data_IF_008695223571
#
_entry.id   IF_008695223571
#
_cell.length_a   1.000
_cell.length_b   1.000
_cell.length_c   1.000
_cell.angle_alpha   90.00
_cell.angle_beta   90.00
_cell.angle_gamma   90.00
#
_symmetry.space_group_name_H-M   'P 1'
#
loop_
_entity.id
_entity.type
_entity.pdbx_description
1 polymer ?
#
# COMPACT_ATOMS: atom_id res chain seq x y z
N UNK A 1 -29.25 -15.39 70.13
CA UNK A 1 -28.69 -15.00 69.78
C UNK A 1 -27.96 -15.84 68.72
N UNK A 2 -28.00 -15.40 67.01
CA UNK A 2 -27.78 -16.73 66.26
C UNK A 2 -26.93 -15.63 64.80
N UNK A 3 -25.70 -16.14 64.68
CA UNK A 3 -24.53 -14.99 63.60
C UNK A 3 -25.42 -15.55 62.54
N UNK A 4 -25.40 -14.66 61.77
CA UNK A 4 -25.64 -14.60 60.25
C UNK A 4 -23.94 -14.19 59.70
N UNK A 5 -23.78 -15.18 58.93
CA UNK A 5 -22.73 -15.15 57.64
C UNK A 5 -23.16 -14.34 56.70
N UNK A 6 -21.97 -13.17 56.03
CA UNK A 6 -21.86 -12.34 55.19
C UNK A 6 -21.21 -12.99 54.04
N UNK A 7 -22.05 -13.35 53.09
CA UNK A 7 -21.72 -13.90 51.67
C UNK A 7 -21.04 -12.70 50.62
N UNK A 8 -20.04 -12.74 50.26
CA UNK A 8 -19.51 -11.92 49.27
C UNK A 8 -19.65 -12.03 48.19
N UNK A 9 -20.09 -11.92 47.10
CA UNK A 9 -20.23 -12.27 45.61
C UNK A 9 -18.88 -12.00 45.02
N UNK A 10 -18.83 -13.00 43.77
CA UNK A 10 -17.26 -11.68 43.14
C UNK A 10 -17.97 -11.25 42.59
N UNK A 11 -16.89 -10.00 42.54
CA UNK A 11 -17.06 -8.88 41.47
C UNK A 11 -16.61 -9.18 39.88
N UNK A 12 -17.50 -9.57 39.02
CA UNK A 12 -17.45 -9.84 37.56
C UNK A 12 -16.76 -8.75 36.65
N UNK A 13 -15.62 -8.82 36.48
CA UNK A 13 -14.47 -8.33 36.03
C UNK A 13 -14.98 -8.43 34.13
N UNK A 14 -15.38 -6.90 34.09
CA UNK A 14 -15.85 -6.96 32.27
C UNK A 14 -14.81 -6.78 31.54
N UNK A 15 -14.76 -7.99 30.57
CA UNK A 15 -13.96 -7.91 29.65
C UNK A 15 -14.10 -6.84 28.67
N UNK A 16 -13.88 -5.82 29.04
CA UNK A 16 -13.31 -4.99 27.77
C UNK A 16 -13.04 -5.79 26.54
N UNK A 17 -13.65 -6.48 25.80
CA UNK A 17 -13.46 -6.72 24.49
C UNK A 17 -13.26 -5.55 23.58
N UNK A 18 -12.11 -4.91 23.05
CA UNK A 18 -12.09 -3.92 22.14
C UNK A 18 -12.34 -4.23 20.85
N UNK A 19 -13.11 -4.16 20.58
CA UNK A 19 -13.90 -4.71 18.95
C UNK A 19 -12.22 -3.76 18.24
N UNK A 20 -11.48 -4.23 17.86
CA UNK A 20 -10.56 -3.75 16.49
C UNK A 20 -11.07 -4.42 15.66
N UNK A 21 -12.47 -4.28 15.06
CA UNK A 21 -12.99 -3.84 13.68
C UNK A 21 -13.02 -2.59 13.42
N UNK A 22 -11.82 -2.21 12.07
CA UNK A 22 -11.81 -1.64 11.33
C UNK A 22 -10.96 -2.47 10.24
N UNK A 23 -11.36 -3.16 9.28
CA UNK A 23 -11.24 -3.74 7.86
C UNK A 23 -10.89 -2.24 7.06
N UNK A 24 -10.44 -2.32 6.32
CA UNK A 24 -9.61 -1.15 5.68
C UNK A 24 -10.85 -0.07 5.23
N UNK A 25 -10.11 1.17 5.40
CA UNK A 25 -10.83 2.59 5.77
C UNK A 25 -11.39 2.46 3.99
N UNK A 26 -10.55 2.23 3.12
CA UNK A 26 -10.43 2.49 2.21
C UNK A 26 -10.39 1.50 0.97
N UNK A 27 -11.88 1.13 0.32
CA UNK A 27 -12.03 0.13 -0.64
C UNK A 27 -10.43 0.21 -1.72
N UNK A 28 -9.71 1.34 -2.16
CA UNK A 28 -8.74 1.27 -3.34
C UNK A 28 -7.81 2.19 -2.63
N UNK A 29 -6.51 1.87 -2.93
CA UNK A 29 -5.48 2.55 -2.45
C UNK A 29 -5.56 3.68 -3.24
N UNK A 30 -5.69 4.12 -4.67
CA UNK A 30 -5.50 5.02 -5.63
C UNK A 30 -6.93 5.12 -6.39
N UNK A 31 -7.43 6.48 -6.40
CA UNK A 31 -7.86 6.60 -7.55
C UNK A 31 -6.99 7.24 -8.86
N UNK A 32 -7.87 7.06 -9.92
CA UNK A 32 -6.47 7.40 -10.98
C UNK A 32 -7.85 8.52 -11.96
N UNK A 33 -7.38 9.60 -11.94
CA UNK A 33 -8.64 10.57 -12.78
C UNK A 33 -7.39 11.26 -13.52
N UNK A 34 -7.65 11.23 -15.33
CA UNK A 34 -7.33 11.48 -16.40
C UNK A 34 -8.28 11.88 -17.78
N UNK A 35 -7.70 12.67 -18.52
CA UNK A 35 -8.20 12.83 -19.82
C UNK A 35 -8.25 11.71 -20.76
N UNK A 36 -9.42 10.54 -21.02
CA UNK A 36 -9.05 9.48 -21.71
C UNK A 36 -8.65 9.53 -23.19
N UNK A 37 -9.04 10.59 -23.69
CA UNK A 37 -8.51 11.02 -25.31
C UNK A 37 -6.74 11.43 -24.89
N UNK A 38 -6.57 11.98 -24.34
CA UNK A 38 -4.68 11.81 -24.24
C UNK A 38 -4.11 10.95 -23.73
N UNK A 39 -4.52 10.27 -22.82
CA UNK A 39 -3.41 9.37 -22.00
C UNK A 39 -3.71 7.80 -21.47
N UNK A 40 -5.01 7.44 -22.31
CA UNK A 40 -5.58 6.12 -22.00
C UNK A 40 -5.05 4.81 -22.40
N UNK A 41 -4.45 5.17 -23.28
CA UNK A 41 -3.30 4.01 -23.73
C UNK A 41 -2.09 4.28 -23.92
N UNK A 42 -1.45 5.02 -22.79
CA UNK A 42 0.02 5.48 -23.23
C UNK A 42 0.33 5.48 -21.39
N UNK A 43 0.86 6.61 -21.06
CA UNK A 43 0.94 7.15 -19.61
C UNK A 43 0.27 6.24 -18.79
N UNK A 44 -0.98 6.97 -18.75
CA UNK A 44 -1.93 6.06 -17.74
C UNK A 44 -1.96 4.27 -17.77
N UNK A 45 -2.12 4.20 -18.96
CA UNK A 45 -2.33 2.78 -18.85
C UNK A 45 -1.07 1.81 -18.69
N UNK A 46 0.59 2.74 -18.77
CA UNK A 46 1.64 2.04 -18.06
C UNK A 46 1.50 2.26 -16.79
N UNK A 47 0.99 3.82 -16.14
CA UNK A 47 0.94 3.73 -14.79
C UNK A 47 0.24 2.85 -13.62
N UNK A 48 -1.14 2.64 -14.26
CA UNK A 48 -1.74 1.43 -14.10
C UNK A 48 -1.18 0.55 -13.98
N UNK A 49 -0.76 -0.39 -14.93
CA UNK A 49 -0.16 -1.72 -14.94
C UNK A 49 0.95 -1.66 -14.07
N UNK A 50 1.69 -0.63 -13.67
CA UNK A 50 2.95 -0.34 -13.04
C UNK A 50 2.03 -0.36 -11.53
N UNK A 51 1.16 0.45 -11.28
CA UNK A 51 0.61 0.08 -9.91
C UNK A 51 0.18 -1.20 -9.41
N UNK A 52 -0.25 -2.06 -10.55
CA UNK A 52 -1.08 -3.43 -10.29
C UNK A 52 -0.23 -4.25 -10.24
N UNK A 53 1.05 -4.28 -10.77
CA UNK A 53 2.24 -5.00 -10.96
C UNK A 53 2.66 -4.86 -8.80
N UNK A 54 2.57 -3.93 -8.72
CA UNK A 54 3.12 -3.61 -7.09
C UNK A 54 1.94 -3.62 -6.33
N UNK A 55 1.03 -4.53 -6.66
CA UNK A 55 -0.45 -4.87 -5.54
C UNK A 55 -0.81 -3.34 -5.14
N UNK A 56 -0.81 -2.45 -5.68
CA UNK A 56 -1.72 -1.28 -5.60
C UNK A 56 -2.96 -1.28 -6.12
N UNK A 57 -4.05 -1.70 -4.92
CA UNK A 57 -5.58 -1.63 -5.70
C UNK A 57 -6.14 -0.37 -6.01
N UNK A 58 -6.25 0.47 -7.30
CA UNK A 58 -6.75 1.36 -8.12
C UNK A 58 -7.55 1.06 -8.68
N UNK A 59 -8.48 2.06 -8.48
CA UNK A 59 -9.61 2.49 -9.73
C UNK A 59 -9.22 3.50 -10.85
N UNK A 60 -9.65 2.82 -11.51
CA UNK A 60 -9.36 3.80 -13.16
C UNK A 60 -10.35 4.21 -13.68
N UNK A 61 -10.73 5.69 -14.07
CA UNK A 61 -11.93 5.36 -14.36
C UNK A 61 -11.37 5.41 -15.80
N UNK A 62 -12.65 4.84 -16.48
CA UNK A 62 -12.85 4.40 -17.52
C UNK A 62 -13.82 4.89 -18.31
N UNK A 63 -13.47 6.00 -19.27
CA UNK A 63 -14.27 7.07 -19.36
C UNK A 63 -15.13 5.95 -20.62
N UNK A 64 -15.06 4.80 -21.23
CA UNK A 64 -15.61 4.02 -22.13
C UNK A 64 -17.24 3.55 -21.51
N UNK A 65 -17.08 3.25 -20.05
CA UNK A 65 -17.81 2.52 -19.28
C UNK A 65 -19.17 2.71 -19.37
N UNK A 66 -19.46 3.94 -20.19
CA UNK A 66 -21.02 4.28 -19.51
C UNK A 66 -21.01 6.13 -20.59
N UNK A 67 -21.04 5.82 -22.06
CA UNK A 67 -21.94 6.94 -22.62
C UNK A 67 -23.33 7.05 -22.16
N UNK A 68 -23.51 7.77 -21.43
CA UNK A 68 -25.16 7.95 -21.51
C UNK A 68 -25.68 8.14 -19.56
N UNK A 69 -24.63 7.21 -18.57
CA UNK A 69 -24.93 7.71 -17.41
C UNK A 69 -24.46 9.22 -16.24
N UNK A 70 -25.83 9.49 -15.87
CA UNK A 70 -25.24 10.70 -14.70
C UNK A 70 -24.05 9.82 -13.90
N UNK A 71 -22.96 11.09 -13.39
CA UNK A 71 -21.52 10.33 -12.32
C UNK A 71 -22.74 9.38 -11.73
N UNK A 72 -22.24 7.98 -11.58
CA UNK A 72 -22.47 7.01 -10.74
C UNK A 72 -21.92 7.80 -9.61
N UNK A 73 -22.89 7.31 -8.70
CA UNK A 73 -23.02 7.23 -7.41
C UNK A 73 -21.05 6.58 -6.64
N UNK A 74 -21.12 5.55 -7.80
CA UNK A 74 -20.00 4.81 -7.50
C UNK A 74 -18.82 5.43 -7.82
N UNK A 75 -18.58 6.39 -8.86
CA UNK A 75 -17.46 7.05 -9.26
C UNK A 75 -17.00 8.00 -8.08
N UNK A 76 -18.00 8.52 -7.23
CA UNK A 76 -17.99 9.80 -6.32
C UNK A 76 -17.42 9.04 -5.23
N UNK A 77 -17.99 7.77 -5.06
CA UNK A 77 -17.95 7.01 -3.98
C UNK A 77 -16.37 6.75 -3.74
N UNK A 78 -16.22 5.56 -5.01
CA UNK A 78 -14.53 5.20 -5.02
C UNK A 78 -13.56 6.19 -4.72
N UNK A 79 -14.01 7.35 -5.08
CA UNK A 79 -12.93 8.73 -4.89
C UNK A 79 -13.28 8.67 -3.67
N UNK A 80 -14.14 8.65 -2.87
CA UNK A 80 -14.14 8.96 -1.14
C UNK A 80 -13.69 7.40 -0.22
N UNK A 81 -13.61 7.00 -1.09
CA UNK A 81 -13.03 5.08 -0.61
C UNK A 81 -11.50 5.36 -0.96
N UNK A 82 -11.28 6.10 -1.35
CA UNK A 82 -9.36 5.96 -2.02
C UNK A 82 -8.52 6.83 -0.90
N UNK A 83 -7.51 6.43 -0.96
CA UNK A 83 -6.15 7.25 0.29
C UNK A 83 -5.39 8.02 -0.76
N UNK A 84 -5.15 7.51 -2.01
CA UNK A 84 -4.68 8.57 -3.01
C UNK A 84 -5.08 8.78 -4.30
N UNK A 85 -5.01 9.96 -4.83
CA UNK A 85 -5.72 10.61 -5.77
C UNK A 85 -4.90 11.23 -7.06
N UNK A 86 -4.63 10.40 -7.64
CA UNK A 86 -3.52 10.59 -8.75
C UNK A 86 -4.42 11.39 -10.31
N UNK A 87 -3.87 12.74 -10.09
CA UNK A 87 -4.63 13.33 -11.25
C UNK A 87 -3.80 13.55 -12.22
N UNK A 88 -3.82 13.17 -13.84
CA UNK A 88 -3.57 13.19 -14.77
C UNK A 88 -3.92 14.55 -15.36
N UNK A 89 -2.80 15.89 -15.21
CA UNK A 89 -3.30 16.71 -16.12
C UNK A 89 -2.92 16.75 -17.08
N UNK A 90 -3.61 16.91 -18.51
CA UNK A 90 -2.89 16.72 -19.96
C UNK A 90 -4.23 17.61 -20.53
N UNK A 91 -3.68 18.11 -21.52
CA UNK A 91 -3.80 19.23 -22.81
C UNK A 91 -5.29 19.45 -22.84
N UNK A 92 -5.80 18.57 -22.94
CA UNK A 92 -7.42 18.26 -23.03
C UNK A 92 -8.57 18.08 -21.47
N UNK A 93 -7.55 18.03 -20.69
CA UNK A 93 -8.38 17.83 -19.21
C UNK A 93 -9.49 18.81 -19.02
N UNK A 94 -9.24 19.85 -19.17
CA UNK A 94 -10.16 21.15 -18.83
C UNK A 94 -11.18 21.42 -20.18
N UNK A 95 -10.86 20.80 -21.17
CA UNK A 95 -12.12 20.29 -21.90
C UNK A 95 -13.13 19.89 -21.62
N UNK A 96 -12.67 18.14 -20.57
CA UNK A 96 -13.43 17.31 -20.26
C UNK A 96 -14.66 18.03 -19.14
N UNK A 97 -16.14 18.08 -19.32
CA UNK A 97 -16.83 18.74 -18.38
C UNK A 97 -16.77 17.21 -17.20
N UNK A 98 -16.54 15.93 -17.40
CA UNK A 98 -16.51 14.95 -16.38
C UNK A 98 -15.03 15.07 -15.46
N UNK A 99 -14.04 15.43 -16.27
CA UNK A 99 -12.40 15.65 -15.52
C UNK A 99 -12.70 16.50 -14.36
N UNK A 100 -13.03 17.97 -14.79
CA UNK A 100 -13.44 18.83 -14.54
C UNK A 100 -14.05 18.59 -12.47
N UNK A 101 -15.60 18.02 -13.20
CA UNK A 101 -16.15 17.14 -11.96
C UNK A 101 -16.18 16.39 -10.76
N UNK A 102 -14.67 15.57 -11.24
CA UNK A 102 -13.99 14.57 -10.73
C UNK A 102 -12.76 15.64 -10.06
N UNK A 103 -12.26 16.76 -10.48
CA UNK A 103 -11.36 17.30 -9.70
C UNK A 103 -12.02 18.22 -8.70
N UNK A 104 -12.66 18.44 -8.88
CA UNK A 104 -13.69 19.41 -7.91
C UNK A 104 -13.83 18.42 -6.76
N UNK A 105 -14.24 17.36 -7.06
CA UNK A 105 -14.93 16.44 -5.82
C UNK A 105 -13.64 16.10 -5.27
N UNK A 106 -12.59 15.40 -5.67
CA UNK A 106 -11.53 14.94 -5.26
C UNK A 106 -10.65 16.22 -4.15
N UNK A 107 -11.19 17.66 -4.82
CA UNK A 107 -10.56 18.54 -3.57
C UNK A 107 -11.15 18.47 -2.83
N UNK A 108 -12.61 18.32 -2.60
CA UNK A 108 -13.58 18.65 -1.75
C UNK A 108 -13.10 17.19 -0.55
N UNK A 109 -12.93 16.33 -1.33
CA UNK A 109 -12.60 14.94 -0.57
C UNK A 109 -11.20 15.31 0.19
N UNK A 110 -10.22 15.93 -0.54
CA UNK A 110 -9.17 16.34 0.20
C UNK A 110 -8.81 17.14 1.77
N UNK A 111 -9.91 18.18 1.83
CA UNK A 111 -10.57 18.86 2.63
C UNK A 111 -11.23 17.85 3.52
N UNK A 112 -12.13 17.09 3.51
CA UNK A 112 -12.81 16.40 4.24
C UNK A 112 -12.67 15.33 4.77
N UNK A 113 -12.23 14.53 4.00
CA UNK A 113 -11.56 12.72 4.67
C UNK A 113 -10.43 12.74 4.82
N UNK A 114 -9.26 13.81 4.16
CA UNK A 114 -8.01 13.40 4.02
C UNK A 114 -7.35 12.65 2.70
N UNK A 115 -7.96 13.08 1.68
CA UNK A 115 -7.31 11.88 0.55
C UNK A 115 -6.11 12.99 0.01
N UNK A 116 -5.23 11.95 -0.40
CA UNK A 116 -3.85 12.76 -0.32
C UNK A 116 -3.53 13.14 -2.35
N UNK A 117 -3.75 14.23 -2.76
CA UNK A 117 -3.58 14.12 -3.98
C UNK A 117 -2.46 14.43 -4.47
N UNK A 118 -1.95 13.69 -5.91
CA UNK A 118 -0.88 13.69 -6.44
C UNK A 118 -0.94 14.15 -8.20
N UNK A 119 -0.46 15.08 -8.22
CA UNK A 119 -0.70 16.26 -9.46
C UNK A 119 0.29 15.69 -10.42
N UNK A 120 0.16 14.63 -11.90
CA UNK A 120 1.16 14.88 -12.71
C UNK A 120 0.47 15.83 -13.84
N UNK A 121 1.39 16.90 -14.18
CA UNK A 121 1.52 17.62 -15.58
C UNK A 121 1.72 16.37 -16.87
N UNK A 122 0.80 16.57 -17.25
CA UNK A 122 1.25 15.53 -18.35
C UNK A 122 1.58 16.60 -19.84
N UNK A 123 2.55 16.86 -20.43
CA UNK A 123 2.93 17.65 -21.30
C UNK A 123 2.10 19.09 -21.33
N UNK A 124 2.15 19.52 -19.90
CA UNK A 124 0.91 20.75 -19.44
C UNK A 124 2.30 21.33 -18.64
N UNK A 125 2.24 23.04 -18.78
CA UNK A 125 3.27 23.83 -18.01
C UNK A 125 1.66 23.63 -16.30
N UNK A 126 2.80 23.31 -15.21
CA UNK A 126 2.09 23.81 -14.25
C UNK A 126 1.58 25.19 -13.42
N UNK A 127 2.39 26.35 -14.16
CA UNK A 127 1.62 27.67 -14.25
C UNK A 127 0.60 27.81 -14.82
N UNK A 128 0.61 27.38 -16.16
CA UNK A 128 -0.24 27.55 -17.01
C UNK A 128 -1.70 26.86 -16.40
N UNK A 129 -1.95 25.71 -15.85
CA UNK A 129 -2.76 24.84 -15.00
C UNK A 129 -2.87 25.86 -14.03
N UNK A 130 -2.14 26.53 -13.27
CA UNK A 130 -2.62 27.04 -11.93
C UNK A 130 -3.04 28.70 -12.34
N UNK A 131 -3.16 29.38 -13.56
CA UNK A 131 -3.13 30.88 -13.88
C UNK A 131 -4.28 30.33 -14.95
N UNK A 132 -5.09 29.13 -15.23
CA UNK A 132 -5.59 29.15 -16.35
C UNK A 132 -5.39 29.64 -18.01
N UNK A 133 -3.99 29.37 -18.19
CA UNK A 133 -3.67 30.32 -19.26
C UNK A 133 -3.52 29.44 -20.38
N UNK A 134 -3.58 30.05 -21.70
CA UNK A 134 -2.92 29.15 -22.75
C UNK A 134 -4.03 28.30 -23.38
N UNK A 135 -4.32 26.90 -23.71
CA UNK A 135 -4.85 26.25 -23.91
C UNK A 135 -5.83 25.82 -23.28
N UNK A 136 -6.11 26.17 -21.48
CA UNK A 136 -6.90 25.84 -20.94
C UNK A 136 -7.90 27.42 -20.65
N UNK A 137 -7.24 28.14 -21.12
CA UNK A 137 -7.88 29.89 -21.10
C UNK A 137 -8.90 29.59 -22.35
N UNK A 138 -8.62 28.80 -23.51
CA UNK A 138 -9.43 28.25 -24.62
C UNK A 138 -10.54 27.45 -24.38
N UNK A 139 -10.14 26.58 -23.40
CA UNK A 139 -11.24 25.67 -22.80
C UNK A 139 -12.21 26.51 -21.94
N UNK A 140 -11.74 27.20 -21.18
CA UNK A 140 -12.72 27.81 -19.98
C UNK A 140 -13.75 28.91 -21.42
N UNK A 141 -13.53 29.69 -21.75
CA UNK A 141 -14.17 30.33 -22.91
C UNK A 141 -15.04 29.72 -23.30
N UNK A 142 -14.89 28.44 -24.03
CA UNK A 142 -15.89 27.57 -24.38
C UNK A 142 -17.02 27.17 -23.38
N UNK A 143 -16.62 26.70 -22.26
CA UNK A 143 -17.85 26.21 -21.02
C UNK A 143 -17.93 27.81 -20.64
N UNK A 144 -17.54 28.58 -20.39
CA UNK A 144 -18.70 29.94 -20.25
C UNK A 144 -19.73 30.44 -21.14
N UNK A 145 -19.34 30.27 -22.29
CA UNK A 145 -20.30 30.40 -23.48
C UNK A 145 -21.52 29.07 -23.46
N UNK A 146 -21.45 27.92 -22.94
CA UNK A 146 -22.14 27.10 -22.80
C UNK A 146 -23.50 27.52 -21.95
N UNK A 147 -24.76 27.44 -22.38
CA UNK A 147 -25.55 28.14 -21.61
C UNK A 147 -26.30 27.05 -20.12
N UNK A 148 -25.95 25.24 -20.80
CA UNK A 148 -26.22 24.44 -19.92
C UNK A 148 -25.77 24.18 -18.76
N UNK A 149 -24.10 25.23 -18.46
CA UNK A 149 -23.22 25.05 -17.34
C UNK A 149 -23.75 26.36 -16.16
N UNK A 150 -23.39 25.99 -14.73
CA UNK A 150 -23.88 27.21 -14.44
C UNK A 150 -23.10 27.70 -14.20
N UNK A 151 -22.34 29.43 -14.22
CA UNK A 151 -21.88 29.87 -13.60
C UNK A 151 -20.60 29.45 -12.56
N UNK A 152 -21.57 28.88 -11.54
CA UNK A 152 -20.82 28.85 -10.22
C UNK A 152 -19.86 27.61 -10.34
N UNK A 153 -20.24 26.80 -11.34
CA UNK A 153 -19.70 25.34 -11.43
C UNK A 153 -18.10 25.90 -12.27
N UNK A 154 -18.52 26.84 -13.07
CA UNK A 154 -16.92 27.11 -14.03
C UNK A 154 -16.04 27.72 -12.64
N UNK A 155 -16.42 28.76 -12.04
CA UNK A 155 -15.56 29.40 -10.92
C UNK A 155 -15.42 28.40 -9.83
N UNK A 156 -16.07 26.92 -9.46
CA UNK A 156 -15.44 26.20 -8.17
C UNK A 156 -14.27 25.58 -9.64
N UNK A 157 -14.53 24.78 -10.74
CA UNK A 157 -13.37 24.68 -11.56
C UNK A 157 -11.97 24.74 -11.38
N UNK A 158 -12.51 26.36 -11.75
CA UNK A 158 -11.34 27.05 -11.78
C UNK A 158 -10.46 27.03 -10.73
N UNK A 159 -10.80 27.60 -9.77
CA UNK A 159 -10.86 27.27 -8.27
C UNK A 159 -9.92 26.25 -7.75
N UNK A 160 -10.90 25.20 -8.58
CA UNK A 160 -9.90 23.59 -8.62
C UNK A 160 -8.50 23.80 -8.95
N UNK A 161 -8.71 24.10 -10.31
CA UNK A 161 -7.30 23.71 -11.28
C UNK A 161 -6.38 24.76 -10.49
N UNK A 162 -6.40 25.65 -9.74
CA UNK A 162 -5.39 26.44 -8.84
C UNK A 162 -5.47 25.78 -7.98
N UNK A 163 -5.97 25.39 -7.26
CA UNK A 163 -6.09 25.09 -6.00
C UNK A 163 -4.91 23.28 -6.00
N UNK A 164 -5.13 22.66 -7.37
CA UNK A 164 -4.49 21.58 -7.53
C UNK A 164 -2.64 22.11 -8.68
N UNK A 165 -3.22 23.35 -8.97
CA UNK A 165 -1.67 23.85 -9.73
C UNK A 165 -0.70 24.12 -8.87
N UNK A 166 -0.94 23.88 -7.72
CA UNK A 166 -0.32 25.12 -6.44
C UNK A 166 -0.12 23.65 -5.79
N UNK A 167 -0.08 22.38 -5.75
CA UNK A 167 0.33 21.17 -5.04
C UNK A 167 1.99 20.72 -5.64
N UNK A 168 2.58 20.13 -4.97
CA UNK A 168 3.97 19.45 -5.36
C UNK A 168 3.71 18.46 -6.46
N UNK A 169 3.71 18.37 -7.89
CA UNK A 169 3.55 17.18 -8.27
C UNK A 169 4.65 17.15 -9.56
N UNK A 170 4.81 16.02 -10.27
CA UNK A 170 5.89 15.58 -11.57
C UNK A 170 4.79 16.31 -12.39
N UNK A 171 6.10 17.18 -13.38
CA UNK A 171 6.15 17.69 -14.67
C UNK A 171 6.44 16.54 -15.89
N UNK A 172 5.88 15.98 -16.61
CA UNK A 172 6.20 15.62 -17.80
C UNK A 172 6.39 16.25 -19.50
N UNK A 173 7.53 16.71 -19.21
CA UNK A 173 7.91 17.67 -20.51
C UNK A 173 9.02 16.13 -21.35
N UNK A 174 10.26 16.81 -21.48
CA UNK A 174 11.14 15.80 -22.21
C UNK A 174 11.85 14.75 -21.44
N UNK A 175 10.85 14.27 -20.10
CA UNK A 175 11.49 13.22 -19.44
C UNK A 175 10.79 11.94 -19.86
N UNK A 176 11.82 10.74 -19.40
CA UNK A 176 11.04 9.39 -19.36
C UNK A 176 10.07 9.44 -18.71
N UNK A 177 8.94 8.91 -19.20
CA UNK A 177 7.57 8.16 -18.65
C UNK A 177 7.91 7.32 -17.41
N UNK A 178 8.85 6.38 -17.84
CA UNK A 178 8.98 5.56 -17.01
C UNK A 178 9.68 5.75 -15.32
N UNK A 179 10.55 6.62 -15.49
CA UNK A 179 10.92 7.29 -14.35
C UNK A 179 10.43 7.81 -13.41
N UNK A 180 9.28 8.94 -14.45
CA UNK A 180 8.19 9.16 -13.39
C UNK A 180 7.10 8.44 -13.07
N UNK A 181 6.32 7.44 -13.61
CA UNK A 181 5.71 6.28 -12.91
C UNK A 181 6.84 5.62 -11.66
N UNK A 182 7.89 5.46 -12.05
CA UNK A 182 8.71 4.84 -10.55
C UNK A 182 8.41 6.14 -9.82
N UNK A 183 9.02 7.09 -9.79
CA UNK A 183 8.94 8.11 -8.47
C UNK A 183 7.44 8.20 -8.21
N UNK A 184 6.28 8.07 -8.99
CA UNK A 184 4.61 8.31 -8.17
C UNK A 184 4.78 6.74 -7.27
N UNK A 185 5.10 5.63 -7.85
CA UNK A 185 5.33 4.36 -7.24
C UNK A 185 6.17 4.41 -5.60
N UNK A 186 6.84 4.92 -5.75
CA UNK A 186 7.96 5.29 -4.64
C UNK A 186 7.30 6.06 -3.57
N UNK A 187 6.61 7.13 -4.06
CA UNK A 187 5.98 8.49 -3.35
C UNK A 187 5.59 7.58 -2.72
N UNK A 188 4.17 6.78 -3.17
CA UNK A 188 3.15 6.29 -2.01
C UNK A 188 4.01 4.92 -1.00
N UNK A 189 4.60 4.64 -1.53
CA UNK A 189 5.28 3.33 -0.78
C UNK A 189 5.97 4.20 0.35
N UNK A 190 7.25 4.89 0.36
CA UNK A 190 7.31 6.25 1.13
C UNK A 190 6.45 6.58 2.36
N UNK A 191 5.63 7.44 2.18
CA UNK A 191 4.02 7.53 2.45
C UNK A 191 4.12 6.69 3.83
N UNK A 192 3.56 5.37 3.26
CA UNK A 192 2.65 3.97 3.46
C UNK A 192 4.05 3.58 4.85
N UNK A 193 4.73 3.54 4.31
CA UNK A 193 5.90 3.21 5.12
C UNK A 193 6.02 4.15 6.64
N UNK A 194 6.39 5.23 5.76
CA UNK A 194 6.80 6.67 6.77
C UNK A 194 5.57 6.47 8.03
N UNK A 195 4.03 6.32 7.45
CA UNK A 195 2.96 6.34 8.42
C UNK A 195 3.43 5.05 9.60
N UNK A 196 4.01 3.75 8.86
CA UNK A 196 4.13 2.78 10.00
C UNK A 196 4.93 2.94 11.32
N UNK A 197 6.18 4.37 10.17
CA UNK A 197 7.18 4.49 11.33
C UNK A 197 6.64 5.41 12.45
N UNK A 198 6.14 6.50 12.11
CA UNK A 198 5.34 7.33 13.00
C UNK A 198 4.22 6.69 14.17
N UNK A 199 3.52 5.36 13.62
CA UNK A 199 3.18 5.34 14.57
C UNK A 199 3.64 4.10 15.62
N UNK A 200 5.14 3.63 15.40
CA UNK A 200 6.49 2.78 16.05
C UNK A 200 5.88 1.56 15.68
N UNK A 201 5.27 1.35 14.09
CA UNK A 201 5.09 -0.31 13.96
C UNK A 201 6.74 -0.47 13.88
N UNK A 202 7.19 0.28 12.73
CA UNK A 202 8.33 -0.59 12.44
C UNK A 202 9.35 0.87 12.25
N UNK A 203 10.78 0.23 12.24
CA UNK A 203 11.75 1.32 12.22
C UNK A 203 12.56 0.73 11.52
N UNK A 204 13.09 1.64 10.09
CA UNK A 204 13.98 1.70 9.40
C UNK A 204 15.65 2.27 10.17
N UNK A 205 16.28 0.92 10.52
CA UNK A 205 18.13 1.61 10.68
C UNK A 205 19.02 2.70 9.93
N UNK A 206 19.88 3.38 10.09
CA UNK A 206 20.82 4.07 9.37
C UNK A 206 21.56 3.17 7.95
N UNK A 207 21.19 1.46 8.37
CA UNK A 207 21.95 0.88 7.18
C UNK A 207 20.58 0.65 6.19
N UNK A 208 19.61 1.00 6.32
CA UNK A 208 18.46 0.43 5.83
C UNK A 208 17.81 -0.56 5.92
N UNK A 209 18.08 -1.40 6.95
CA UNK A 209 16.98 -2.85 7.54
C UNK A 209 15.82 -2.16 8.23
N UNK A 210 14.85 -3.12 7.78
CA UNK A 210 13.99 -2.78 8.32
C UNK A 210 13.30 -3.93 10.17
N UNK A 211 13.20 -3.44 10.35
CA UNK A 211 12.94 -3.21 12.07
C UNK A 211 11.66 -3.59 11.93
N UNK A 212 10.63 -4.70 13.54
CA UNK A 212 9.49 -4.66 13.22
C UNK A 212 9.55 -4.27 14.93
N UNK A 213 8.66 -3.62 15.09
CA UNK A 213 8.70 -3.64 16.56
C UNK A 213 8.01 -4.53 17.54
N UNK A 214 8.81 -4.64 19.37
CA UNK A 214 9.26 -5.65 19.47
C UNK A 214 7.64 -6.31 20.04
N UNK A 215 7.06 -5.37 20.40
CA UNK A 215 5.54 -6.07 21.07
C UNK A 215 4.95 -6.38 19.89
N UNK A 216 4.75 -6.60 18.50
CA UNK A 216 4.54 -6.72 17.29
C UNK A 216 5.08 -8.29 16.94
N UNK A 217 6.46 -8.06 17.26
CA UNK A 217 7.18 -9.07 16.78
C UNK A 217 6.50 -10.52 17.85
N UNK A 218 6.97 -9.87 19.04
CA UNK A 218 6.02 -10.88 20.10
C UNK A 218 4.45 -11.69 20.02
N UNK A 219 3.65 -11.02 19.50
CA UNK A 219 2.49 -11.19 18.99
C UNK A 219 2.74 -11.89 17.67
N UNK A 220 3.53 -11.91 16.99
CA UNK A 220 3.57 -12.76 15.76
C UNK A 220 4.18 -13.85 15.88
N UNK A 221 5.30 -14.19 16.96
CA UNK A 221 5.77 -15.21 17.27
C UNK A 221 4.66 -15.94 18.71
N UNK A 222 4.24 -15.18 19.44
CA UNK A 222 3.50 -16.03 20.32
C UNK A 222 1.64 -16.66 18.95
N UNK A 223 1.22 -16.14 17.69
CA UNK A 223 0.59 -16.90 16.74
C UNK A 223 1.16 -17.90 16.77
N UNK A 224 2.17 -18.42 16.11
CA UNK A 224 2.47 -19.74 15.45
C UNK A 224 3.23 -20.11 16.52
N UNK A 225 3.37 -20.04 17.78
CA UNK A 225 3.50 -20.83 19.20
C UNK A 225 2.58 -21.24 18.89
N UNK A 226 1.15 -20.78 19.10
CA UNK A 226 -0.27 -21.93 19.73
C UNK A 226 -0.24 -22.46 18.58
N UNK A 227 -0.20 -22.19 17.22
CA UNK A 227 -0.57 -23.70 16.49
C UNK A 227 0.06 -24.71 17.10
N UNK A 228 0.86 -24.85 17.59
CA UNK A 228 1.41 -26.45 18.21
C UNK A 228 2.35 -25.78 19.56
N UNK A 229 1.76 -25.62 20.93
CA UNK A 229 2.39 -25.04 21.69
C UNK A 229 3.81 -26.27 22.53
N UNK A 230 3.09 -27.40 22.01
CA UNK A 230 4.18 -28.10 22.52
C UNK A 230 5.02 -29.07 21.69
N UNK A 231 4.98 -29.23 20.46
CA UNK A 231 5.07 -29.55 19.13
C UNK A 231 5.67 -28.82 18.42
N UNK A 232 7.02 -28.18 18.13
CA UNK A 232 7.55 -27.20 17.62
C UNK A 232 7.27 -27.52 15.83
N UNK A 233 7.56 -29.08 15.79
CA UNK A 233 7.45 -29.59 14.36
C UNK A 233 5.98 -29.54 13.50
N UNK A 234 4.92 -28.83 14.38
CA UNK A 234 3.20 -28.55 13.83
C UNK A 234 3.07 -26.62 13.61
N UNK A 235 4.68 -26.29 13.82
CA UNK A 235 4.13 -24.97 13.83
C UNK A 235 4.72 -24.30 12.36
N UNK A 236 4.01 -23.45 11.49
CA UNK A 236 3.98 -22.84 10.54
C UNK A 236 5.75 -21.99 10.15
N UNK A 237 6.55 -21.40 11.18
CA UNK A 237 7.59 -21.22 11.32
C UNK A 237 8.56 -21.62 12.71
N UNK A 238 9.82 -21.26 12.29
CA UNK A 238 10.75 -22.00 13.72
C UNK A 238 11.62 -20.88 13.26
N UNK A 239 12.15 -20.32 14.34
CA UNK A 239 12.93 -19.14 14.78
C UNK A 239 14.03 -19.21 15.99
N UNK A 240 13.27 -20.16 16.74
CA UNK A 240 14.48 -20.50 18.20
C UNK A 240 15.49 -21.49 18.21
N UNK A 241 16.30 -21.61 18.25
CA UNK A 241 17.47 -22.51 17.77
C UNK A 241 17.35 -23.66 18.23
N UNK A 242 16.65 -24.07 19.60
CA UNK A 242 16.20 -25.04 20.32
C UNK A 242 15.51 -26.37 19.62
N UNK A 243 14.55 -25.42 19.22
CA UNK A 243 13.31 -26.14 18.27
C UNK A 243 13.66 -26.73 17.10
N UNK A 244 14.82 -25.38 16.52
CA UNK A 244 14.48 -26.18 15.29
C UNK A 244 15.93 -27.24 15.09
N UNK A 245 16.65 -26.80 16.28
CA UNK A 245 17.63 -28.26 16.26
C UNK A 245 16.91 -29.36 16.66
N UNK A 246 16.06 -29.16 17.36
CA UNK A 246 15.01 -30.45 18.03
C UNK A 246 14.19 -30.84 16.68
N UNK A 247 13.36 -30.07 16.04
CA UNK A 247 12.78 -30.81 14.67
C UNK A 247 13.66 -31.18 13.77
N UNK A 248 14.54 -30.69 13.70
CA UNK A 248 15.82 -31.46 12.23
C UNK A 248 16.41 -32.52 13.13
N UNK A 249 16.85 -32.59 14.71
CA UNK A 249 17.69 -33.88 14.56
C UNK A 249 17.19 -34.96 15.14
N UNK A 250 15.13 -34.82 15.06
CA UNK A 250 14.50 -35.90 15.03
C UNK A 250 13.81 -36.38 14.14
N UNK A 251 13.37 -35.31 13.07
CA UNK A 251 12.88 -35.44 12.01
C UNK A 251 11.40 -35.43 12.68
N UNK A 252 11.09 -34.52 13.48
CA UNK A 252 9.67 -33.92 13.78
C UNK A 252 8.74 -33.49 13.11
N UNK A 253 9.05 -32.63 11.98
CA UNK A 253 9.02 -31.34 11.01
C UNK A 253 7.94 -31.92 10.36
N UNK A 254 6.43 -31.37 10.14
CA UNK A 254 5.51 -31.56 9.39
C UNK A 254 5.16 -30.75 7.90
N UNK A 255 4.62 -31.23 6.68
CA UNK A 255 4.36 -30.40 5.83
C UNK A 255 3.52 -28.86 6.55
N UNK A 256 3.36 -28.59 7.84
CA UNK A 256 3.28 -26.86 8.18
C UNK A 256 4.06 -26.18 7.93
N UNK A 257 5.28 -27.03 7.88
CA UNK A 257 6.38 -25.95 8.08
C UNK A 257 6.81 -25.27 6.97
N UNK A 258 6.55 -23.88 7.27
CA UNK A 258 6.75 -22.75 5.76
C UNK A 258 7.93 -22.52 5.88
N UNK A 259 8.52 -22.16 7.04
CA UNK A 259 9.91 -20.96 7.52
C UNK A 259 10.99 -21.79 8.29
N UNK A 260 12.33 -21.78 8.25
CA UNK A 260 12.81 -22.34 9.21
C UNK A 260 13.91 -21.04 8.96
N UNK A 261 14.03 -20.10 10.40
CA UNK A 261 15.34 -19.26 10.82
C UNK A 261 16.54 -20.40 11.81
N UNK A 262 17.26 -20.38 10.85
CA UNK A 262 19.00 -20.75 11.52
C UNK A 262 19.56 -19.56 11.64
N UNK A 263 19.29 -19.19 13.08
CA UNK A 263 20.09 -18.45 14.10
C UNK A 263 21.76 -19.06 14.49
N UNK A 264 22.55 -19.48 14.31
CA UNK A 264 23.50 -20.17 14.77
C UNK A 264 24.02 -19.48 16.40
N UNK A 265 24.41 -19.63 16.87
CA UNK A 265 25.17 -18.96 18.01
C UNK A 265 26.71 -19.44 17.47
N UNK A 266 27.38 -17.60 17.93
CA UNK A 266 28.83 -17.88 17.23
C UNK A 266 30.01 -18.56 17.46
N UNK A 267 29.56 -19.42 18.58
CA UNK A 267 30.21 -20.71 19.07
C UNK A 267 30.37 -22.26 19.28
N UNK A 268 29.69 -22.62 18.85
CA UNK A 268 29.28 -23.91 18.56
C UNK A 268 29.24 -25.01 17.44
N UNK A 269 30.12 -25.29 16.68
CA UNK A 269 29.95 -26.39 15.82
C UNK A 269 29.34 -27.57 16.23
N UNK A 270 28.18 -27.74 16.15
CA UNK A 270 27.91 -28.70 16.63
C UNK A 270 27.99 -29.62 14.85
N UNK A 271 28.20 -30.86 14.87
CA UNK A 271 28.42 -31.50 13.74
C UNK A 271 26.83 -32.34 13.66
N UNK A 272 25.87 -31.14 13.31
CA UNK A 272 24.42 -31.71 12.37
C UNK A 272 25.14 -32.52 11.53
N UNK A 273 24.68 -33.48 11.39
CA UNK A 273 24.89 -35.08 10.51
C UNK A 273 23.55 -33.95 9.08
N UNK A 274 24.19 -33.11 9.12
CA UNK A 274 22.81 -31.77 8.34
C UNK A 274 23.31 -32.07 6.54
N UNK A 275 23.39 -32.99 6.09
CA UNK A 275 22.98 -33.22 4.54
C UNK A 275 21.80 -33.89 4.53
N UNK A 276 21.14 -35.11 5.47
CA UNK A 276 19.90 -35.74 5.20
C UNK A 276 18.69 -35.39 5.58
N UNK A 277 18.93 -34.56 6.68
CA UNK A 277 17.93 -33.88 7.20
C UNK A 277 17.44 -32.78 6.70
N UNK A 278 18.60 -32.02 6.02
CA UNK A 278 18.56 -30.41 5.98
C UNK A 278 17.99 -30.62 3.88
N UNK A 279 18.23 -31.58 3.36
CA UNK A 279 18.20 -32.09 2.09
C UNK A 279 16.21 -32.56 2.50
N UNK A 280 15.79 -33.04 3.40
CA UNK A 280 14.53 -33.11 3.41
C UNK A 280 13.50 -32.21 4.11
N UNK A 281 14.50 -31.24 4.84
CA UNK A 281 13.82 -30.06 5.01
C UNK A 281 13.46 -29.15 3.58
N UNK A 282 14.65 -29.10 2.60
CA UNK A 282 14.29 -28.65 1.38
C UNK A 282 13.50 -29.54 0.13
N UNK A 283 13.40 -30.57 0.54
CA UNK A 283 12.46 -31.40 -0.46
C UNK A 283 10.87 -31.24 -0.66
N UNK A 284 10.31 -30.76 1.02
CA UNK A 284 9.37 -29.66 0.86
C UNK A 284 9.29 -28.47 -0.12
N UNK A 285 8.89 -28.37 -1.54
CA UNK A 285 9.16 -27.06 -2.31
C UNK A 285 8.39 -25.93 -1.65
N UNK A 286 7.90 -25.68 -0.50
CA UNK A 286 7.38 -24.53 0.24
C UNK A 286 8.35 -24.23 1.62
N UNK A 287 9.14 -25.10 1.82
CA UNK A 287 9.71 -24.25 3.28
C UNK A 287 10.96 -23.35 2.79
N UNK A 288 11.19 -22.05 3.37
CA UNK A 288 12.53 -21.69 2.87
C UNK A 288 13.22 -21.27 4.33
N UNK A 289 14.66 -21.64 4.22
CA UNK A 289 15.08 -22.08 5.03
C UNK A 289 16.39 -20.55 5.09
N UNK A 290 16.40 -19.56 5.27
CA UNK A 290 17.40 -18.35 5.89
C UNK A 290 18.37 -18.53 7.53
N UNK A 291 19.67 -19.12 6.54
CA UNK A 291 20.77 -18.77 7.70
C UNK A 291 21.10 -17.67 7.92
N UNK A 292 21.63 -16.76 8.66
CA UNK A 292 22.16 -15.62 9.18
C UNK A 292 23.80 -15.95 9.74
N UNK A 293 24.25 -16.16 8.03
CA UNK A 293 25.55 -15.83 8.16
C UNK A 293 25.98 -14.75 7.74
N UNK A 294 26.96 -13.56 7.96
CA UNK A 294 27.32 -12.08 7.59
C UNK A 294 27.63 -12.53 5.77
N UNK A 295 26.43 -11.74 5.03
CA UNK A 295 26.55 -11.91 3.69
C UNK A 295 27.84 -11.56 2.83
N UNK A 296 28.40 -12.52 2.40
CA UNK A 296 29.49 -12.86 2.13
C UNK A 296 28.98 -13.25 0.68
N UNK A 297 28.46 -12.97 -0.35
CA UNK A 297 28.97 -13.53 -1.45
C UNK A 297 30.00 -14.36 -2.24
N UNK A 298 30.16 -15.61 -2.10
CA UNK A 298 30.86 -15.95 -3.28
C UNK A 298 30.25 -17.48 -4.30
N UNK A 299 30.76 -16.59 -5.28
CA UNK A 299 30.18 -17.64 -6.39
C UNK A 299 31.13 -18.79 -6.47
N UNK A 300 30.93 -19.91 -6.50
CA UNK A 300 31.54 -20.91 -7.06
C UNK A 300 30.86 -21.66 -8.03
N UNK A 301 31.67 -21.34 -8.96
CA UNK A 301 31.09 -21.75 -10.48
C UNK A 301 32.01 -23.67 -10.55
N UNK A 302 31.06 -24.15 -10.84
CA UNK A 302 31.25 -25.77 -10.96
C UNK A 302 31.73 -25.85 -12.64
N UNK A 303 33.21 -26.02 -12.92
CA UNK A 303 33.45 -27.07 -13.84
C UNK A 303 33.28 -28.41 -13.43
N UNK A 304 32.96 -29.03 -13.86
CA UNK A 304 33.52 -30.56 -14.63
C UNK A 304 32.35 -30.68 -16.19
#
# INVERSE_FOLDING_TARGET
>A
MTTQATSSSPSSASSSSSSFSSCPRWKYHVFLSFCGVDTRKNFTDHLYTALKQKGIITFRDDEKLERGKYISQELLKAIEESKYAIIVLSTNYASSRWCLIELARILKCKKETGVTVLPVFYHVDPSDVRNQNGILAEAFAKLEKDTRINTKDVQAWKAALKDVGDISGWHLHDRHESIIIQKIIGRIFNYDIGVLMDKSLITIDDHGTLWMHDLLQDMGQEIVRRESPKEPGGRSRLWIYDDVIHVLKNNSGTEVVEGIMLNMPIQEVEHLSAESSLENALQSHHTIVERNYDFRCVKTYGSK
#
